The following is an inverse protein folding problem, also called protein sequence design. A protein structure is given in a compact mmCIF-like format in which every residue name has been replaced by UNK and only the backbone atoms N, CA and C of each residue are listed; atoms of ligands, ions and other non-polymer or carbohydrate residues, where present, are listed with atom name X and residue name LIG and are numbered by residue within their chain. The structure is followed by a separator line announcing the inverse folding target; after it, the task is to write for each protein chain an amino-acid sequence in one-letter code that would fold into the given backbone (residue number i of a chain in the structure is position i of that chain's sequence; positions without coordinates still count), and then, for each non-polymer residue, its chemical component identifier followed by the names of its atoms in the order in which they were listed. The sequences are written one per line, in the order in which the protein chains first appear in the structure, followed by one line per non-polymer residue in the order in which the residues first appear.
data_IF_646625773660
#
_entry.id   IF_646625773660
#
_cell.length_a   1.000
_cell.length_b   1.000
_cell.length_c   1.000
_cell.angle_alpha   90.00
_cell.angle_beta   90.00
_cell.angle_gamma   90.00
#
_symmetry.space_group_name_H-M   'P 1'
#
loop_
_entity.id
_entity.type
_entity.pdbx_description
1 polymer ?
#
# COMPACT_ATOMS: atom_id res chain seq x y z
N UNK A 1 34.17 0.20 -26.23
CA UNK A 1 32.63 0.82 -26.33
C UNK A 1 31.85 0.39 -24.72
N UNK A 2 31.18 1.26 -24.13
CA UNK A 2 30.78 1.02 -23.07
C UNK A 2 29.33 -0.15 -23.66
N UNK A 3 29.25 -0.93 -22.68
CA UNK A 3 28.42 -2.05 -22.94
C UNK A 3 27.11 -1.54 -22.50
N UNK A 4 26.05 -1.73 -23.69
CA UNK A 4 24.53 -1.31 -22.88
C UNK A 4 23.44 -1.71 -22.01
N UNK A 5 24.14 -2.77 -21.29
CA UNK A 5 23.44 -3.44 -20.38
C UNK A 5 23.70 -2.75 -18.81
N UNK A 6 24.74 -1.91 -19.01
CA UNK A 6 24.50 -1.35 -17.59
C UNK A 6 23.82 -0.08 -17.18
N UNK A 7 23.08 0.52 -18.75
CA UNK A 7 21.96 1.60 -18.10
C UNK A 7 20.10 0.39 -17.78
N UNK A 8 20.10 -0.72 -17.46
CA UNK A 8 19.47 -1.26 -17.28
C UNK A 8 19.18 -1.90 -16.00
N UNK A 9 19.93 -1.25 -14.81
CA UNK A 9 19.66 -1.34 -13.68
C UNK A 9 18.55 -0.56 -13.32
N UNK A 10 17.36 -1.72 -14.12
CA UNK A 10 15.72 -0.74 -13.28
C UNK A 10 15.55 -0.18 -11.94
N UNK A 11 15.53 1.05 -12.03
CA UNK A 11 15.31 1.86 -10.99
C UNK A 11 14.26 1.23 -10.47
N UNK A 12 14.04 0.40 -9.65
CA UNK A 12 13.17 0.32 -8.76
C UNK A 12 12.31 1.50 -8.21
N UNK A 13 11.72 1.97 -9.02
CA UNK A 13 10.71 3.13 -8.93
C UNK A 13 9.85 2.95 -7.06
N UNK A 14 11.24 2.95 -6.55
CA UNK A 14 10.36 2.97 -4.77
C UNK A 14 9.21 3.92 -5.53
N UNK A 15 7.48 3.25 -5.32
CA UNK A 15 6.62 4.33 -5.72
C UNK A 15 6.62 4.85 -4.04
N UNK A 16 7.68 6.06 -3.94
CA UNK A 16 7.34 6.89 -2.66
C UNK A 16 6.14 6.97 -2.74
N UNK A 17 5.69 6.43 -1.41
CA UNK A 17 3.69 6.61 -1.15
C UNK A 17 3.79 7.96 -0.76
N UNK A 18 4.02 8.62 -1.07
CA UNK A 18 4.79 10.57 -1.00
C UNK A 18 3.66 10.87 -0.09
N UNK A 19 1.80 10.13 0.35
CA UNK A 19 0.98 11.09 1.49
C UNK A 19 0.00 9.57 1.23
N UNK A 20 1.05 8.27 1.78
CA UNK A 20 0.35 7.38 2.99
C UNK A 20 0.21 8.03 4.22
N UNK A 21 -1.64 8.44 4.68
CA UNK A 21 -1.64 9.13 5.81
C UNK A 21 -1.79 8.17 6.62
N UNK A 22 -1.35 7.91 8.26
CA UNK A 22 -1.72 6.71 8.79
C UNK A 22 -2.83 7.19 9.80
N UNK A 23 -3.94 6.40 9.72
CA UNK A 23 -5.24 6.94 10.65
C UNK A 23 -5.64 5.63 11.52
N UNK A 24 -6.07 6.18 12.38
CA UNK A 24 -6.34 4.86 13.72
C UNK A 24 -7.61 4.92 13.49
N UNK A 25 -8.16 3.68 13.39
CA UNK A 25 -9.36 2.87 13.15
C UNK A 25 -9.81 1.77 13.04
N UNK A 26 -10.90 1.46 13.58
CA UNK A 26 -10.96 -0.33 13.49
C UNK A 26 -11.45 -0.52 11.80
N UNK A 27 -10.63 -0.97 11.33
CA UNK A 27 -11.03 -2.05 9.88
C UNK A 27 -11.27 -3.24 10.20
N UNK A 28 -12.29 -3.93 9.49
CA UNK A 28 -12.57 -5.28 9.32
C UNK A 28 -11.59 -6.07 8.48
N UNK A 29 -11.34 -6.91 8.35
CA UNK A 29 -10.60 -8.13 7.22
C UNK A 29 -11.87 -8.63 6.92
N UNK A 30 -11.35 -8.96 5.11
CA UNK A 30 -12.34 -9.68 4.46
C UNK A 30 -11.64 -11.00 4.60
N UNK A 31 -10.52 -12.00 4.89
CA UNK A 31 -10.52 -12.77 4.79
C UNK A 31 -10.60 -13.48 6.73
N UNK A 32 -10.73 -12.55 7.71
CA UNK A 32 -10.80 -13.11 9.09
C UNK A 32 -11.40 -12.61 10.10
N UNK A 33 -11.55 -12.57 10.78
CA UNK A 33 -12.50 -11.86 12.21
C UNK A 33 -11.71 -11.06 13.21
N UNK A 34 -10.38 -10.46 12.68
CA UNK A 34 -9.38 -9.73 12.86
C UNK A 34 -9.55 -8.27 12.69
N UNK A 35 -9.79 -7.75 13.08
CA UNK A 35 -9.45 -6.00 12.66
C UNK A 35 -8.46 -5.93 12.94
N UNK A 36 -8.09 -4.74 12.27
CA UNK A 36 -7.08 -3.92 11.69
C UNK A 36 -7.27 -2.59 12.60
N UNK A 37 -6.69 -2.05 13.74
CA UNK A 37 -6.58 -0.70 14.50
C UNK A 37 -6.27 0.47 13.83
N UNK A 38 -5.41 0.29 12.59
CA UNK A 38 -5.08 1.56 11.75
C UNK A 38 -4.68 1.10 10.09
N UNK A 39 -5.26 1.74 9.60
CA UNK A 39 -5.56 1.84 8.39
C UNK A 39 -4.06 2.98 7.59
N UNK A 40 -3.80 2.74 6.25
CA UNK A 40 -3.44 3.80 5.47
C UNK A 40 -4.38 4.09 4.12
N UNK A 41 -4.39 5.82 4.72
CA UNK A 41 -4.68 6.31 3.52
C UNK A 41 -4.23 7.02 2.23
N UNK A 42 -3.85 7.01 0.99
CA UNK A 42 -3.73 7.05 0.00
C UNK A 42 -4.27 8.14 -0.66
N UNK A 43 -4.30 9.36 -0.54
CA UNK A 43 -4.98 10.67 -1.19
C UNK A 43 -4.72 10.58 -2.93
N UNK A 44 -3.59 10.31 -3.63
CA UNK A 44 -3.54 10.47 -4.64
C UNK A 44 -3.95 9.41 -5.37
N UNK A 45 -4.13 8.45 -5.02
CA UNK A 45 -4.77 7.09 -5.42
C UNK A 45 -6.30 6.71 -4.96
N UNK A 46 -6.66 7.73 -4.40
CA UNK A 46 -8.41 7.40 -3.40
C UNK A 46 -8.15 5.53 -2.69
N UNK A 47 -7.03 5.58 -2.48
CA UNK A 47 -7.08 4.32 -1.63
C UNK A 47 -6.59 3.92 -0.48
N UNK A 48 -7.38 3.12 0.10
CA UNK A 48 -7.54 2.72 2.11
C UNK A 48 -6.82 1.60 1.74
N UNK A 49 -5.93 1.18 2.63
CA UNK A 49 -5.11 -0.04 2.40
C UNK A 49 -5.05 -0.17 3.98
N UNK A 50 -5.22 -1.51 4.45
CA UNK A 50 -4.44 -1.68 6.05
C UNK A 50 -4.59 -3.47 6.08
N UNK A 51 -3.37 -4.03 7.09
CA UNK A 51 -3.19 -4.95 7.76
C UNK A 51 -3.40 -5.50 9.18
N UNK A 52 -4.18 -6.91 8.58
CA UNK A 52 -5.02 -7.10 9.86
C UNK A 52 -3.60 -7.94 10.83
N UNK A 53 -3.95 -8.54 12.09
CA UNK A 53 -3.20 -9.05 13.04
C UNK A 53 -2.66 -10.23 12.23
N UNK A 54 -3.37 -10.93 11.64
CA UNK A 54 -3.13 -11.98 10.87
C UNK A 54 -1.75 -11.88 9.95
N UNK A 55 -1.83 -10.34 9.30
CA UNK A 55 -1.08 -10.55 8.49
C UNK A 55 -1.90 -10.37 6.73
N UNK A 56 -3.20 -10.50 6.82
CA UNK A 56 -3.61 -10.34 5.47
C UNK A 56 -3.83 -8.63 4.99
N UNK A 57 -3.21 -8.20 3.87
CA UNK A 57 -3.48 -7.26 3.17
C UNK A 57 -4.94 -7.03 2.89
N UNK A 58 -5.33 -6.00 3.37
CA UNK A 58 -6.68 -5.24 2.39
C UNK A 58 -6.66 -3.90 1.62
N UNK A 59 -7.06 -3.64 0.37
CA UNK A 59 -7.09 -2.62 0.16
C UNK A 59 -8.31 -2.25 -0.51
N UNK A 60 -9.04 -1.23 -0.33
CA UNK A 60 -9.85 -0.65 -0.88
C UNK A 60 -10.15 0.53 -1.78
N UNK A 61 -10.37 0.51 -2.86
CA UNK A 61 -10.53 2.20 -3.70
C UNK A 61 -11.80 2.79 -3.41
N UNK A 62 -11.87 4.11 -3.23
CA UNK A 62 -13.06 4.30 -2.55
C UNK A 62 -14.02 5.24 -3.58
N UNK A 63 -13.29 5.32 -5.03
CA UNK A 63 -13.85 6.10 -6.63
C UNK A 63 -13.33 4.94 -7.57
N UNK A 64 -14.80 4.23 -7.87
CA UNK A 64 -14.77 3.44 -8.42
C UNK A 64 -16.39 3.63 -9.66
#
# INVERSE_FOLDING_TARGET
MPNINDFIGAKIVNKEFSNLEKIIGAKPCAKCDLDSEEYYWDQDNFIMSWTCKSGHLNSVKVNA
#
